data_IF_522728905816
#
_entry.id   IF_522728905816
#
_cell.length_a   1.000
_cell.length_b   1.000
_cell.length_c   1.000
_cell.angle_alpha   90.00
_cell.angle_beta   90.00
_cell.angle_gamma   90.00
#
_symmetry.space_group_name_H-M   'P 1'
#
loop_
_entity.id
_entity.type
_entity.pdbx_description
1 polymer ?
#
# COMPACT_ATOMS: atom_id res chain seq x y z
N UNK A 1 54.70 3.49 -6.26
CA UNK A 1 54.15 3.58 -5.08
C UNK A 1 53.15 3.70 -5.01
N UNK A 2 52.06 2.68 -5.29
CA UNK A 2 50.83 2.58 -5.83
C UNK A 2 50.33 2.34 -3.54
N UNK A 3 49.46 3.20 -3.41
CA UNK A 3 48.62 3.24 -1.94
C UNK A 3 47.78 2.40 -1.98
N UNK A 4 48.13 1.69 -1.45
CA UNK A 4 46.85 0.41 -1.09
C UNK A 4 45.77 0.84 -0.94
N UNK A 5 44.73 0.36 -2.16
CA UNK A 5 43.13 0.54 -2.02
C UNK A 5 42.76 0.26 -0.67
N UNK A 6 41.80 0.99 -0.18
CA UNK A 6 40.76 0.88 1.02
C UNK A 6 39.56 -0.03 0.69
N UNK A 7 39.70 -1.18 1.05
CA UNK A 7 38.64 -2.09 1.09
C UNK A 7 37.54 -1.86 2.28
N UNK A 8 36.74 -0.90 1.43
CA UNK A 8 35.49 -0.60 3.06
C UNK A 8 34.87 -2.07 2.53
N UNK A 9 35.22 -2.91 4.05
CA UNK A 9 34.30 -4.07 4.09
C UNK A 9 33.03 -3.73 3.81
N UNK A 10 31.77 -4.39 2.58
CA UNK A 10 30.62 -4.08 2.50
C UNK A 10 30.03 -4.63 3.99
N UNK A 11 29.89 -3.92 4.85
CA UNK A 11 29.58 -4.69 6.40
C UNK A 11 27.85 -4.79 5.95
N UNK A 12 27.62 -5.66 6.18
CA UNK A 12 26.35 -6.33 5.78
C UNK A 12 25.38 -5.27 7.41
N UNK A 13 23.50 -4.70 6.74
CA UNK A 13 23.00 -4.23 8.04
C UNK A 13 23.03 -5.15 8.76
N UNK A 14 22.53 -6.30 8.69
CA UNK A 14 22.57 -7.33 9.35
C UNK A 14 23.43 -7.77 10.32
N UNK A 15 24.89 -7.57 10.28
CA UNK A 15 26.25 -7.46 11.27
C UNK A 15 26.05 -5.99 11.81
N UNK A 16 25.67 -5.04 11.43
CA UNK A 16 25.77 -3.44 12.03
C UNK A 16 24.42 -3.61 13.53
N UNK A 17 23.44 -4.46 13.04
CA UNK A 17 22.48 -4.95 13.94
C UNK A 17 22.91 -5.60 14.93
N UNK A 18 23.48 -6.96 14.67
CA UNK A 18 23.63 -7.61 15.84
C UNK A 18 24.67 -7.29 16.54
N UNK A 19 25.48 -6.22 16.03
CA UNK A 19 26.49 -5.44 16.96
C UNK A 19 25.75 -4.93 18.00
N UNK A 20 24.91 -3.83 17.73
CA UNK A 20 23.91 -3.17 18.03
C UNK A 20 22.92 -3.77 18.74
N UNK A 21 22.64 -4.96 18.60
CA UNK A 21 21.71 -5.73 19.53
C UNK A 21 22.55 -6.00 20.44
N UNK A 22 23.72 -6.33 20.50
CA UNK A 22 24.77 -6.81 21.83
C UNK A 22 25.65 -5.66 22.87
N UNK A 23 25.33 -4.25 22.01
CA UNK A 23 26.08 -3.21 22.48
C UNK A 23 24.56 -2.36 23.60
N UNK A 24 23.28 -2.90 22.78
CA UNK A 24 22.18 -2.25 23.75
C UNK A 24 22.00 -3.04 25.04
N UNK A 25 22.29 -4.54 24.95
CA UNK A 25 22.39 -5.55 26.79
C UNK A 25 23.46 -4.84 27.42
N UNK A 26 24.58 -3.82 27.29
CA UNK A 26 25.85 -3.42 27.94
C UNK A 26 25.69 -1.96 28.12
N UNK A 27 25.67 -1.94 29.62
CA UNK A 27 25.27 -0.51 29.90
C UNK A 27 26.64 0.45 29.09
N UNK A 28 26.34 1.84 29.05
CA UNK A 28 27.29 2.52 28.37
C UNK A 28 28.70 2.52 28.75
N UNK A 29 28.79 2.07 30.16
CA UNK A 29 30.27 3.02 30.72
C UNK A 29 31.26 1.55 30.87
N UNK A 30 30.36 0.57 30.17
CA UNK A 30 31.32 -1.22 30.24
C UNK A 30 31.06 -1.34 28.67
N UNK A 31 30.95 -0.56 27.73
CA UNK A 31 31.21 -0.57 25.80
C UNK A 31 32.80 -0.60 25.92
N UNK A 32 33.34 -1.32 25.18
CA UNK A 32 34.19 -1.18 24.54
C UNK A 32 34.58 -0.41 23.40
N UNK A 33 33.27 -0.08 22.49
CA UNK A 33 32.82 0.95 21.09
C UNK A 33 32.02 1.63 21.67
N UNK A 34 32.28 2.55 20.90
CA UNK A 34 31.26 3.59 20.97
C UNK A 34 29.51 3.47 20.22
N UNK A 35 28.49 3.31 20.81
CA UNK A 35 27.38 3.28 19.87
C UNK A 35 26.82 3.90 19.16
N UNK A 36 27.38 5.15 19.01
CA UNK A 36 27.15 6.06 18.54
C UNK A 36 27.43 5.60 17.01
N UNK A 37 28.93 5.54 16.40
CA UNK A 37 29.17 4.80 15.28
C UNK A 37 28.29 3.90 14.66
N UNK A 38 27.95 2.72 15.27
CA UNK A 38 26.89 1.84 15.14
C UNK A 38 25.56 2.41 14.52
N UNK A 39 25.32 3.31 15.18
CA UNK A 39 23.58 4.02 15.46
C UNK A 39 24.05 4.90 13.73
N UNK A 40 25.34 5.60 13.50
CA UNK A 40 24.85 6.54 12.53
C UNK A 40 25.07 5.74 11.04
N UNK A 41 26.10 4.61 11.05
CA UNK A 41 26.36 4.07 10.10
C UNK A 41 24.56 3.30 9.84
N UNK A 42 23.92 2.48 10.67
CA UNK A 42 22.51 1.85 10.42
C UNK A 42 21.64 3.30 9.97
N UNK A 43 21.77 4.26 10.93
CA UNK A 43 21.40 5.58 10.41
C UNK A 43 21.19 5.70 8.42
N UNK A 44 22.76 5.61 7.86
CA UNK A 44 23.24 5.82 6.42
C UNK A 44 22.40 4.93 5.78
N UNK A 45 22.77 3.64 6.22
CA UNK A 45 22.44 2.68 5.35
C UNK A 45 20.75 2.72 5.61
N UNK A 46 20.15 2.28 6.27
CA UNK A 46 18.42 2.65 6.37
C UNK A 46 17.85 3.96 5.04
N UNK A 47 18.77 5.12 5.69
CA UNK A 47 18.12 6.21 4.39
C UNK A 47 18.72 5.88 3.03
N UNK A 48 19.71 5.25 2.79
CA UNK A 48 19.82 4.65 1.37
C UNK A 48 19.03 3.71 0.81
N UNK A 49 18.91 2.57 1.29
CA UNK A 49 18.28 1.21 1.13
C UNK A 49 17.34 0.99 1.63
N UNK A 50 17.23 1.31 2.81
CA UNK A 50 15.77 1.49 3.77
C UNK A 50 15.94 -0.44 3.87
N UNK A 51 15.22 -0.46 5.03
CA UNK A 51 15.50 -1.96 6.24
C UNK A 51 14.82 -3.16 5.28
N UNK A 52 15.24 -3.83 5.48
CA UNK A 52 14.19 -5.74 5.14
C UNK A 52 13.20 -5.75 6.00
N UNK A 53 12.47 -6.78 6.29
CA UNK A 53 11.50 -7.03 6.97
C UNK A 53 12.09 -7.82 8.39
N UNK A 54 13.46 -8.28 8.17
CA UNK A 54 14.16 -9.14 8.66
C UNK A 54 14.97 -8.41 10.08
N UNK A 55 15.53 -7.39 9.06
CA UNK A 55 16.16 -6.24 9.58
C UNK A 55 15.40 -5.40 10.32
N UNK A 56 13.87 -4.85 10.01
CA UNK A 56 12.91 -4.42 10.75
C UNK A 56 12.65 -5.09 12.01
N UNK A 57 12.20 -5.85 11.70
CA UNK A 57 11.70 -6.83 12.91
C UNK A 57 12.73 -6.34 13.76
N UNK A 58 13.94 -7.17 13.96
CA UNK A 58 15.37 -6.68 14.67
C UNK A 58 14.94 -5.65 15.41
N UNK A 59 15.71 -4.56 14.23
CA UNK A 59 15.58 -3.27 14.87
C UNK A 59 14.26 -2.95 16.11
N UNK A 60 12.95 -2.95 15.55
CA UNK A 60 11.93 -2.61 16.58
C UNK A 60 12.04 -3.78 17.63
N UNK A 61 12.47 -4.84 17.74
CA UNK A 61 12.72 -5.35 18.77
C UNK A 61 14.21 -4.94 19.37
N UNK A 62 14.75 -4.57 19.41
CA UNK A 62 15.81 -3.56 20.03
C UNK A 62 14.75 -1.82 20.65
N UNK A 63 14.19 -1.83 19.94
CA UNK A 63 14.11 -0.44 20.43
C UNK A 63 12.65 -0.42 21.64
N UNK A 64 11.91 -1.45 21.08
CA UNK A 64 11.12 -1.60 22.09
C UNK A 64 11.14 -2.64 23.64
N UNK A 65 11.89 -3.18 23.65
CA UNK A 65 12.61 -4.28 25.07
C UNK A 65 13.11 -3.40 25.40
N UNK A 66 13.69 -3.78 26.86
CA UNK A 66 14.55 -2.90 28.03
C UNK A 66 16.13 -2.84 26.83
N UNK A 67 16.70 -1.62 26.60
CA UNK A 67 18.08 -1.48 26.66
C UNK A 67 18.60 -0.51 27.24
N UNK A 68 19.45 -0.34 27.11
CA UNK A 68 20.74 0.43 27.77
C UNK A 68 21.10 1.43 26.32
N UNK A 69 20.64 2.07 25.28
CA UNK A 69 20.69 2.72 24.47
C UNK A 69 20.21 4.38 25.11
N UNK A 70 21.03 5.27 24.70
CA UNK A 70 20.30 6.89 25.01
C UNK A 70 19.15 7.31 24.31
N UNK A 71 19.00 8.21 24.68
CA UNK A 71 17.43 8.66 23.80
C UNK A 71 17.56 9.62 22.96
N UNK A 72 18.71 9.83 22.45
CA UNK A 72 19.09 10.84 21.24
C UNK A 72 19.82 9.49 20.17
N UNK A 73 20.11 8.42 20.62
CA UNK A 73 20.19 6.83 19.72
C UNK A 73 18.96 6.93 19.24
N UNK A 74 17.91 6.36 19.92
CA UNK A 74 16.86 5.34 19.66
C UNK A 74 15.84 6.34 19.28
N UNK A 75 15.92 7.96 19.27
CA UNK A 75 14.97 8.76 18.27
C UNK A 75 15.96 9.14 17.02
N UNK A 76 17.00 8.68 16.98
CA UNK A 76 17.68 9.02 15.58
C UNK A 76 17.65 7.48 14.76
N UNK A 77 17.09 6.40 15.32
CA UNK A 77 16.67 5.06 14.76
C UNK A 77 15.27 4.82 14.54
N UNK A 78 14.81 5.63 15.23
CA UNK A 78 12.98 5.72 14.83
C UNK A 78 13.11 6.90 13.61
N UNK A 79 13.92 7.86 13.64
CA UNK A 79 13.51 8.67 12.66
C UNK A 79 14.01 8.02 11.12
N UNK A 80 14.86 7.22 11.19
CA UNK A 80 15.49 6.55 9.50
C UNK A 80 14.73 5.25 9.64
N UNK A 81 13.62 4.62 10.63
CA UNK A 81 12.93 3.36 10.48
C UNK A 81 12.57 3.39 8.91
N UNK A 82 13.14 3.05 7.66
CA UNK A 82 12.22 3.42 6.83
C UNK A 82 12.31 1.37 6.23
N UNK A 83 10.96 1.03 5.98
CA UNK A 83 11.03 -0.29 5.41
C UNK A 83 11.02 -0.25 4.36
N UNK A 84 11.46 -0.78 3.70
CA UNK A 84 12.45 -1.19 2.20
C UNK A 84 11.04 -1.96 1.12
N UNK A 85 9.96 -2.62 1.80
CA UNK A 85 9.00 -3.39 1.25
C UNK A 85 7.94 -2.92 2.06
N UNK A 86 6.64 -4.02 2.10
CA UNK A 86 5.14 -3.43 2.86
C UNK A 86 5.84 -3.86 4.65
N UNK A 87 5.14 -3.52 5.31
CA UNK A 87 5.49 -3.42 6.61
C UNK A 87 4.45 -4.71 7.46
N UNK A 88 5.24 -5.80 7.80
CA UNK A 88 4.35 -6.72 8.62
C UNK A 88 3.14 -6.48 9.66
N UNK A 89 2.43 -7.64 9.80
CA UNK A 89 1.59 -7.29 11.48
C UNK A 89 2.42 -7.59 12.08
N UNK A 90 3.12 -8.42 12.26
CA UNK A 90 3.84 -8.89 14.09
C UNK A 90 4.63 -7.88 14.22
N UNK A 91 5.61 -6.77 12.78
CA UNK A 91 5.99 -5.31 13.36
C UNK A 91 4.87 -4.73 14.02
N UNK A 92 4.00 -4.03 13.46
CA UNK A 92 2.73 -3.40 14.12
C UNK A 92 2.20 -3.30 15.58
N UNK A 93 2.23 -4.78 15.49
CA UNK A 93 1.56 -5.78 16.98
C UNK A 93 2.99 -5.33 17.86
N UNK A 94 4.05 -5.86 17.48
CA UNK A 94 5.02 -5.39 18.66
C UNK A 94 5.34 -3.76 19.10
N UNK A 95 4.99 -2.55 17.96
CA UNK A 95 5.09 -1.69 18.19
C UNK A 95 4.52 -1.29 19.17
N UNK A 96 3.04 -1.65 18.60
CA UNK A 96 1.54 -1.23 19.66
C UNK A 96 1.66 -1.91 21.11
N UNK A 97 2.41 -2.67 21.08
CA UNK A 97 2.33 -4.01 22.88
C UNK A 97 3.37 -2.90 23.47
N UNK A 98 4.43 -2.07 22.69
CA UNK A 98 5.04 -1.46 23.08
C UNK A 98 4.88 -0.09 24.00
N UNK A 99 3.26 -0.08 23.83
CA UNK A 99 2.72 1.65 24.14
C UNK A 99 2.45 1.44 25.36
N UNK A 100 2.41 2.42 26.23
CA UNK A 100 1.84 2.55 27.68
C UNK A 100 2.93 2.61 28.81
N UNK A 101 2.21 2.30 29.88
CA UNK A 101 2.92 2.47 30.97
C UNK A 101 3.74 1.25 31.41
N UNK A 102 5.03 1.27 31.59
CA UNK A 102 5.56 -0.23 32.45
C UNK A 102 7.28 0.03 32.55
N UNK A 103 7.33 -0.60 33.30
CA UNK A 103 9.27 -0.81 33.64
C UNK A 103 10.27 -1.41 32.18
N UNK A 104 9.23 -2.48 31.36
CA UNK A 104 10.08 -2.77 30.24
C UNK A 104 9.21 -2.21 28.89
N UNK A 105 8.58 -0.88 29.15
CA UNK A 105 8.44 -0.46 27.64
C UNK A 105 9.41 0.96 27.96
N UNK A 106 9.25 1.40 26.49
CA UNK A 106 10.66 2.37 26.36
C UNK A 106 9.83 3.47 27.04
N UNK A 107 10.66 4.78 26.82
CA UNK A 107 10.05 6.34 27.50
C UNK A 107 8.92 6.78 26.49
N UNK A 108 8.42 7.57 26.99
CA UNK A 108 7.28 8.16 26.42
C UNK A 108 7.26 9.16 25.16
N UNK A 109 8.89 9.74 25.04
CA UNK A 109 9.61 10.63 23.81
C UNK A 109 9.59 9.04 22.92
N UNK A 110 10.09 7.76 23.08
CA UNK A 110 10.28 6.75 22.17
C UNK A 110 8.84 6.23 21.71
N UNK A 111 7.80 6.13 22.73
CA UNK A 111 6.87 5.65 22.33
C UNK A 111 5.97 6.27 21.36
N UNK A 112 5.67 7.91 21.26
CA UNK A 112 5.54 9.25 20.86
C UNK A 112 6.15 9.06 19.29
N UNK A 113 7.57 8.79 19.66
CA UNK A 113 8.14 8.86 18.40
C UNK A 113 7.64 7.26 17.15
N UNK A 114 7.51 6.39 18.04
CA UNK A 114 6.74 5.49 17.40
C UNK A 114 5.57 5.30 16.51
N UNK A 115 4.36 5.81 17.68
CA UNK A 115 3.05 6.53 16.83
C UNK A 115 2.78 7.35 15.51
N UNK A 116 4.33 8.38 15.57
CA UNK A 116 4.26 9.18 14.00
C UNK A 116 5.11 8.04 13.42
N UNK A 117 5.43 7.52 13.71
CA UNK A 117 6.37 6.59 12.46
C UNK A 117 5.23 5.48 12.05
N UNK A 118 4.32 4.81 12.93
CA UNK A 118 3.33 4.06 12.61
C UNK A 118 1.68 4.99 11.55
N UNK A 119 1.73 6.47 12.02
CA UNK A 119 1.01 7.45 10.79
C UNK A 119 1.52 7.62 9.51
N UNK A 120 3.40 7.36 9.19
CA UNK A 120 4.17 7.64 8.17
C UNK A 120 4.04 6.32 7.08
N UNK A 121 4.02 5.24 7.90
CA UNK A 121 4.18 3.58 7.51
C UNK A 121 2.91 3.43 7.44
N UNK A 122 1.42 3.85 7.50
CA UNK A 122 -0.03 3.45 7.26
C UNK A 122 -0.01 3.29 5.65
N UNK A 123 0.06 3.56 5.00
CA UNK A 123 0.06 3.32 3.57
C UNK A 123 0.79 2.11 3.01
N UNK A 124 1.77 1.78 3.87
CA UNK A 124 2.03 0.58 3.33
C UNK A 124 2.83 -0.64 4.23
N UNK A 125 1.67 0.05 5.22
CA UNK A 125 1.41 -1.46 6.10
C UNK A 125 0.90 -2.47 4.96
N UNK A 126 1.11 -3.93 5.22
CA UNK A 126 1.00 -5.17 4.39
C UNK A 126 -1.17 -5.34 4.72
N UNK A 127 -1.43 -5.42 6.68
CA UNK A 127 -2.81 -5.61 6.75
C UNK A 127 -3.01 -4.41 7.19
N UNK A 128 -3.85 -3.47 6.82
CA UNK A 128 -4.36 -2.19 7.65
C UNK A 128 -5.39 -2.89 8.29
N UNK A 129 -6.13 -3.64 8.29
CA UNK A 129 -7.47 -4.46 9.44
C UNK A 129 -6.41 -4.68 10.90
N UNK A 130 -5.00 -4.43 10.75
CA UNK A 130 -4.34 -5.05 11.68
C UNK A 130 -4.70 -3.46 13.66
N UNK A 131 -4.48 -2.20 12.68
CA UNK A 131 -4.53 -1.25 13.41
C UNK A 131 -6.03 -1.17 13.83
N UNK A 132 -7.23 -2.07 12.88
CA UNK A 132 -8.59 -1.79 13.08
C UNK A 132 -8.51 -2.94 14.69
N UNK A 133 -7.84 -4.02 14.69
CA UNK A 133 -8.08 -4.94 15.59
C UNK A 133 -7.53 -4.43 16.67
N UNK A 134 -6.36 -3.33 16.23
CA UNK A 134 -5.97 -3.02 18.83
C UNK A 134 -6.55 -1.72 18.00
N UNK A 135 -7.73 -1.26 17.82
CA UNK A 135 -8.23 -0.25 18.33
C UNK A 135 -8.62 0.14 19.89
N UNK A 136 -9.19 -1.01 20.34
CA UNK A 136 -9.60 -1.27 21.77
C UNK A 136 -8.34 -0.71 22.85
N UNK A 137 -6.98 -0.83 22.23
CA UNK A 137 -5.63 -0.99 22.92
C UNK A 137 -5.16 0.47 22.74
N UNK A 138 -4.70 1.38 22.00
CA UNK A 138 -4.80 2.11 21.21
C UNK A 138 -5.84 3.18 21.71
N UNK A 139 -7.26 3.16 21.69
CA UNK A 139 -7.97 4.24 22.46
C UNK A 139 -8.00 4.47 24.16
N UNK A 140 -7.54 2.64 24.58
CA UNK A 140 -7.52 3.06 26.34
C UNK A 140 -6.30 3.55 26.83
N UNK A 141 -5.45 3.72 26.01
CA UNK A 141 -4.04 5.21 26.22
C UNK A 141 -4.35 6.49 26.15
N UNK A 142 -5.55 7.21 25.58
CA UNK A 142 -5.86 8.17 25.78
C UNK A 142 -5.24 8.80 26.55
N UNK A 143 -6.00 8.54 28.18
CA UNK A 143 -5.68 8.91 29.01
C UNK A 143 -4.55 9.41 29.53
N UNK A 144 -3.15 9.48 28.95
CA UNK A 144 -2.16 9.06 29.36
C UNK A 144 -1.53 10.28 27.83
N UNK A 145 -1.56 11.68 28.90
CA UNK A 145 -1.10 13.11 28.71
C UNK A 145 0.47 13.22 27.41
N UNK A 146 0.99 12.40 27.69
CA UNK A 146 2.24 12.71 27.14
C UNK A 146 1.95 11.72 25.50
N UNK A 147 1.47 10.56 25.62
CA UNK A 147 0.96 10.23 24.04
C UNK A 147 -0.26 10.35 23.44
N UNK A 148 -1.25 11.36 24.10
CA UNK A 148 -2.71 11.57 23.59
C UNK A 148 -2.37 12.07 22.11
N UNK A 149 -2.47 13.11 21.72
CA UNK A 149 -1.89 14.12 20.58
C UNK A 149 -1.46 13.13 19.51
N UNK A 150 -0.68 12.54 19.66
CA UNK A 150 -0.48 11.17 18.67
C UNK A 150 -0.92 9.80 18.39
N UNK A 151 -1.83 9.32 19.11
CA UNK A 151 -2.52 8.03 19.15
C UNK A 151 -3.59 8.87 18.81
N UNK A 152 -4.13 10.43 18.89
CA UNK A 152 -5.46 11.11 18.49
C UNK A 152 -4.98 10.91 16.76
N UNK A 153 -4.26 11.25 16.36
CA UNK A 153 -3.84 10.98 14.73
C UNK A 153 -3.73 9.77 14.62
N UNK A 154 -3.31 8.57 15.10
CA UNK A 154 -3.19 7.10 14.73
C UNK A 154 -4.94 6.87 14.53
N UNK A 155 -5.71 7.07 15.51
CA UNK A 155 -6.81 6.91 15.82
C UNK A 155 -7.79 7.61 14.74
N UNK A 156 -7.60 8.82 14.20
CA UNK A 156 -8.20 9.50 13.39
C UNK A 156 -8.38 8.58 11.75
N UNK A 157 -6.90 7.87 11.42
CA UNK A 157 -6.78 7.37 10.07
C UNK A 157 -7.75 6.13 10.34
N UNK A 158 -7.91 5.44 11.71
CA UNK A 158 -8.21 4.15 11.37
C UNK A 158 -9.57 4.26 12.19
N UNK A 159 -10.21 5.42 12.88
CA UNK A 159 -11.64 5.29 13.13
C UNK A 159 -12.67 4.94 11.68
N UNK A 160 -13.47 3.80 11.97
CA UNK A 160 -14.75 3.49 11.13
C UNK A 160 -15.79 3.13 11.91
N UNK A 161 -17.11 2.78 11.60
CA UNK A 161 -18.45 3.29 12.00
C UNK A 161 -18.30 2.64 13.26
N UNK A 162 -17.68 0.88 13.01
CA UNK A 162 -18.12 -0.15 13.79
C UNK A 162 -16.88 -0.08 15.21
N UNK A 163 -16.02 1.11 15.82
CA UNK A 163 -15.51 1.53 16.32
C UNK A 163 -16.30 2.67 17.32
N UNK A 164 -17.07 3.64 16.32
CA UNK A 164 -18.09 4.43 17.31
C UNK A 164 -18.77 3.83 18.03
N UNK A 165 -18.30 3.33 19.07
CA UNK A 165 -19.51 2.49 19.96
C UNK A 165 -19.64 3.85 21.16
N UNK A 166 -21.22 3.82 21.97
CA UNK A 166 -21.63 4.95 22.66
C UNK A 166 -20.52 5.48 24.15
N UNK A 167 -19.90 3.57 24.28
CA UNK A 167 -19.06 4.18 25.75
C UNK A 167 -17.91 4.76 25.47
N UNK A 168 -17.40 4.83 23.82
CA UNK A 168 -16.10 5.35 23.72
C UNK A 168 -16.85 7.02 23.30
N UNK A 169 -17.45 7.11 22.88
CA UNK A 169 -18.14 8.60 22.51
C UNK A 169 -18.25 9.40 24.14
N UNK A 170 -18.99 8.51 25.24
CA UNK A 170 -19.27 8.82 26.37
C UNK A 170 -17.55 9.51 27.05
N UNK A 171 -16.69 8.32 27.29
CA UNK A 171 -15.19 8.39 27.20
C UNK A 171 -14.44 9.85 26.77
N UNK A 172 -15.10 9.47 25.08
CA UNK A 172 -14.16 10.65 24.52
C UNK A 172 -14.47 12.31 24.72
N UNK A 173 -15.84 12.18 24.90
CA UNK A 173 -16.61 13.60 26.03
C UNK A 173 -16.05 13.94 27.17
N UNK A 174 -15.75 13.14 27.89
CA UNK A 174 -15.72 13.24 29.20
C UNK A 174 -13.67 13.42 29.21
N UNK A 175 -13.12 13.00 28.17
CA UNK A 175 -11.74 13.75 28.45
C UNK A 175 -11.61 15.33 28.02
N UNK A 176 -12.19 15.13 26.46
CA UNK A 176 -12.11 16.39 26.17
C UNK A 176 -12.84 17.64 26.95
N UNK A 177 -13.92 17.60 27.94
CA UNK A 177 -14.25 18.78 29.26
C UNK A 177 -13.29 18.55 29.87
N UNK A 178 -12.63 17.33 30.78
CA UNK A 178 -11.47 17.49 31.65
C UNK A 178 -10.05 17.74 30.74
N UNK A 179 -10.40 17.85 29.63
CA UNK A 179 -8.31 17.92 29.03
C UNK A 179 -8.99 20.09 28.75
N UNK A 180 -10.08 20.41 28.59
CA UNK A 180 -10.12 21.99 28.09
C UNK A 180 -9.88 22.11 26.75
N UNK A 181 -10.94 21.96 25.97
CA UNK A 181 -10.47 22.01 23.93
C UNK A 181 -8.98 21.40 24.14
N UNK A 182 -8.74 19.81 24.47
CA UNK A 182 -7.62 19.80 23.70
C UNK A 182 -7.50 19.68 22.22
N UNK A 183 -7.08 20.07 21.30
CA UNK A 183 -7.15 20.39 20.26
C UNK A 183 -6.81 19.19 19.21
N UNK A 184 -6.58 17.81 19.82
CA UNK A 184 -5.90 16.79 19.23
C UNK A 184 -7.56 15.65 19.48
N UNK A 185 -8.02 16.11 20.98
CA UNK A 185 -9.27 15.69 21.50
C UNK A 185 -10.44 16.02 20.55
N UNK A 186 -10.43 17.34 20.57
CA UNK A 186 -11.24 17.78 19.84
C UNK A 186 -11.40 17.36 18.08
N UNK A 187 -10.35 17.02 17.58
CA UNK A 187 -10.29 16.23 15.99
C UNK A 187 -10.80 15.13 16.04
N UNK A 188 -10.06 14.32 17.46
CA UNK A 188 -10.89 13.01 16.96
C UNK A 188 -12.38 12.92 17.39
N UNK A 189 -12.77 13.62 18.01
CA UNK A 189 -14.38 14.21 18.44
C UNK A 189 -14.96 14.56 16.87
N UNK A 190 -14.26 15.18 16.24
CA UNK A 190 -15.30 15.61 14.49
C UNK A 190 -15.24 14.53 14.05
N UNK A 191 -14.12 13.60 13.75
CA UNK A 191 -14.25 12.19 13.31
C UNK A 191 -15.41 11.73 13.50
N UNK A 192 -15.34 11.43 15.00
CA UNK A 192 -16.91 10.52 15.51
C UNK A 192 -18.12 10.95 15.09
N UNK A 193 -18.13 12.38 15.12
CA UNK A 193 -19.37 13.68 14.72
C UNK A 193 -19.78 12.81 13.03
N UNK A 194 -18.88 12.50 12.45
CA UNK A 194 -19.22 12.41 10.57
C UNK A 194 -19.89 10.80 10.74
N UNK A 195 -19.75 10.09 11.71
CA UNK A 195 -20.19 8.84 11.82
C UNK A 195 -21.59 9.08 12.43
N UNK A 196 -21.84 9.77 13.53
CA UNK A 196 -23.16 9.80 14.53
C UNK A 196 -23.21 11.11 15.04
N UNK A 197 -23.73 11.86 13.74
CA UNK A 197 -24.32 13.90 13.91
C UNK A 197 -25.10 13.87 15.11
N UNK A 198 -26.31 12.85 15.19
CA UNK A 198 -26.74 13.11 16.45
C UNK A 198 -26.65 12.56 17.61
N UNK A 199 -26.13 12.08 17.64
CA UNK A 199 -25.45 11.89 19.33
C UNK A 199 -24.68 12.60 19.51
N UNK A 200 -23.57 13.66 18.84
CA UNK A 200 -22.48 14.28 19.01
C UNK A 200 -22.74 15.64 18.62
N UNK A 201 -23.92 16.12 19.78
CA UNK A 201 -24.70 17.38 19.93
C UNK A 201 -23.90 18.46 20.58
N UNK A 202 -23.69 19.77 20.05
CA UNK A 202 -23.04 21.10 20.89
C UNK A 202 -21.96 21.63 20.76
N UNK A 203 -21.42 22.74 21.71
CA UNK A 203 -20.05 23.09 21.63
C UNK A 203 -18.96 22.10 21.68
N UNK A 204 -18.81 20.81 21.81
CA UNK A 204 -18.21 19.73 22.17
C UNK A 204 -16.80 19.83 21.03
N UNK A 205 -17.45 19.70 19.96
CA UNK A 205 -16.07 20.33 18.66
C UNK A 205 -15.82 21.25 18.16
N UNK A 206 -16.52 22.73 18.63
CA UNK A 206 -15.95 23.56 18.95
C UNK A 206 -14.90 24.15 19.52
N UNK A 207 -14.17 25.08 18.73
CA UNK A 207 -12.39 25.32 19.25
C UNK A 207 -11.80 24.68 17.94
N UNK A 208 -10.14 24.87 17.60
CA UNK A 208 -9.38 24.64 16.76
C UNK A 208 -9.65 22.96 16.55
N UNK A 209 -9.62 22.40 15.65
CA UNK A 209 -9.27 20.86 15.85
C UNK A 209 -8.01 21.09 15.21
N UNK A 210 -7.22 19.98 15.75
CA UNK A 210 -5.88 19.38 15.17
C UNK A 210 -6.35 18.94 13.52
N UNK A 211 -5.89 19.77 12.63
CA UNK A 211 -5.78 19.29 11.49
C UNK A 211 -4.49 18.15 11.37
N UNK A 212 -4.61 16.83 11.54
CA UNK A 212 -3.82 15.37 11.46
C UNK A 212 -3.30 15.59 10.14
N UNK A 213 -2.47 16.52 9.98
CA UNK A 213 -1.50 16.39 8.56
C UNK A 213 -0.49 15.66 8.89
N UNK A 214 0.13 15.16 7.60
CA UNK A 214 1.48 14.17 7.90
C UNK A 214 2.13 14.87 8.45
N UNK A 215 2.79 14.15 9.67
CA UNK A 215 4.01 14.60 10.12
C UNK A 215 5.41 15.27 9.22
N UNK A 216 5.40 14.37 8.26
CA UNK A 216 6.57 14.72 7.26
C UNK A 216 6.81 14.61 6.01
N UNK A 217 6.40 15.15 4.88
CA UNK A 217 6.23 14.60 3.63
C UNK A 217 7.30 14.05 3.33
N UNK A 218 8.76 15.10 3.73
CA UNK A 218 10.34 14.63 2.75
C UNK A 218 10.67 13.13 2.90
N UNK A 219 10.46 13.22 4.68
CA UNK A 219 10.19 11.43 4.98
C UNK A 219 9.43 10.52 4.07
N UNK A 220 8.28 10.91 3.82
CA UNK A 220 7.51 9.97 2.73
C UNK A 220 7.82 9.87 1.43
N UNK A 221 8.43 11.20 0.80
CA UNK A 221 8.94 11.28 -0.80
C UNK A 221 10.22 10.26 -0.26
N UNK A 222 10.80 10.37 0.68
CA UNK A 222 12.33 9.57 0.91
C UNK A 222 12.07 7.44 0.71
N UNK A 223 10.50 7.43 1.95
CA UNK A 223 9.98 6.00 1.85
C UNK A 223 9.73 5.80 0.37
N UNK A 224 9.02 6.76 -0.72
CA UNK A 224 8.84 5.98 -1.72
C UNK A 224 9.37 5.44 -2.68
N UNK A 225 10.81 6.42 -2.71
CA UNK A 225 11.83 6.45 -3.01
C UNK A 225 12.70 4.74 -3.30
N UNK A 226 12.89 4.70 -1.66
CA UNK A 226 12.94 3.32 -1.08
C UNK A 226 12.77 2.48 -1.72
N UNK A 227 11.06 2.15 -1.67
CA UNK A 227 10.78 1.33 -2.10
C UNK A 227 10.69 1.09 -3.75
N UNK A 228 10.17 2.36 -4.70
CA UNK A 228 10.68 2.25 -5.65
C UNK A 228 12.06 1.07 -6.44
N UNK A 229 13.01 1.93 -5.75
CA UNK A 229 14.21 1.24 -5.97
C UNK A 229 14.21 -0.05 -5.37
N UNK A 230 13.97 -0.16 -4.63
CA UNK A 230 13.41 -1.99 -3.89
C UNK A 230 12.95 -3.14 -4.77
N UNK A 231 11.64 -2.03 -5.54
CA UNK A 231 10.94 -2.93 -6.48
C UNK A 231 11.96 -2.98 -7.78
N UNK A 232 12.11 -1.82 -8.41
CA UNK A 232 13.26 -2.23 -9.75
C UNK A 232 14.05 -3.00 -8.82
N UNK A 233 15.09 -3.21 -8.07
CA UNK A 233 16.34 -4.17 -7.79
C UNK A 233 15.46 -5.78 -7.71
N UNK A 234 14.56 -5.94 -7.40
CA UNK A 234 13.85 -7.17 -7.15
C UNK A 234 13.25 -7.11 -8.55
N UNK A 235 12.66 -6.17 -9.25
CA UNK A 235 12.18 -6.83 -11.08
C UNK A 235 13.56 -7.10 -11.48
N UNK A 236 14.82 -6.16 -11.37
CA UNK A 236 15.97 -6.91 -12.23
C UNK A 236 16.64 -7.98 -12.37
N UNK A 237 16.78 -8.52 -10.57
CA UNK A 237 16.48 -9.92 -9.98
C UNK A 237 15.74 -11.11 -10.76
N UNK A 238 14.29 -10.36 -10.71
CA UNK A 238 13.30 -11.10 -11.51
C UNK A 238 12.91 -11.27 -12.70
N UNK A 239 14.16 -10.43 -13.37
CA UNK A 239 14.20 -9.93 -15.24
C UNK A 239 14.80 -11.42 -15.79
N UNK A 240 15.46 -11.66 -15.13
CA UNK A 240 16.50 -13.00 -15.22
C UNK A 240 15.89 -14.52 -15.16
N UNK A 241 14.13 -14.37 -15.04
CA UNK A 241 13.72 -15.66 -14.91
C UNK A 241 12.37 -15.87 -15.23
N UNK A 242 11.69 -14.36 -15.07
CA UNK A 242 9.77 -14.66 -14.84
C UNK A 242 9.12 -13.65 -15.65
N UNK A 243 9.23 -13.05 -17.10
CA UNK A 243 8.68 -11.78 -17.56
C UNK A 243 7.06 -12.09 -18.47
N UNK A 244 6.39 -13.50 -17.46
CA UNK A 244 5.13 -13.71 -18.22
C UNK A 244 3.90 -13.44 -17.38
N UNK A 245 4.18 -13.02 -16.00
CA UNK A 245 3.11 -13.36 -14.72
C UNK A 245 2.63 -11.88 -13.85
N UNK A 246 2.96 -10.99 -14.32
CA UNK A 246 2.68 -9.29 -14.05
C UNK A 246 1.63 -8.90 -14.53
N UNK A 247 0.61 -8.21 -14.68
CA UNK A 247 -0.52 -7.36 -15.09
C UNK A 247 0.45 -5.87 -15.17
N UNK A 248 0.63 -5.67 -16.82
CA UNK A 248 1.67 -4.17 -17.28
C UNK A 248 0.87 -3.26 -17.05
N UNK A 249 1.27 -2.37 -16.00
CA UNK A 249 0.41 -1.23 -15.41
C UNK A 249 1.31 -0.20 -16.17
N UNK A 250 0.71 0.26 -17.80
CA UNK A 250 1.65 1.93 -17.81
C UNK A 250 1.76 2.71 -17.44
N UNK A 251 2.88 3.35 -17.35
CA UNK A 251 2.86 4.98 -16.14
C UNK A 251 2.27 5.54 -16.87
N UNK A 252 2.32 6.86 -16.32
CA UNK A 252 1.46 8.20 -16.49
C UNK A 252 1.57 8.62 -18.30
N UNK A 253 3.16 8.34 -18.93
CA UNK A 253 3.58 8.63 -19.35
C UNK A 253 3.03 8.02 -20.97
N UNK A 254 2.51 6.83 -21.05
CA UNK A 254 1.62 6.02 -21.92
C UNK A 254 0.58 5.87 -22.21
N UNK A 255 -0.10 6.69 -20.87
CA UNK A 255 -1.90 7.48 -21.29
C UNK A 255 -2.45 7.68 -22.14
N UNK A 256 -1.22 8.59 -23.53
CA UNK A 256 -1.75 9.18 -24.34
C UNK A 256 -2.76 8.23 -25.20
N UNK A 257 -3.01 6.94 -25.62
CA UNK A 257 -3.59 6.78 -26.92
C UNK A 257 -4.50 5.26 -26.06
N UNK A 258 -4.61 5.44 -24.72
CA UNK A 258 -5.42 4.29 -24.36
C UNK A 258 -6.83 3.79 -25.10
N UNK A 259 -6.95 2.95 -26.04
CA UNK A 259 -8.69 3.04 -26.45
C UNK A 259 -9.33 2.35 -25.79
N UNK A 260 -8.37 1.42 -24.77
CA UNK A 260 -9.28 0.17 -23.93
C UNK A 260 -8.87 0.73 -22.55
N UNK A 261 -9.87 0.13 -21.68
CA UNK A 261 -9.81 0.70 -20.59
C UNK A 261 -8.89 -0.54 -19.61
N UNK A 262 -8.06 -0.24 -18.34
CA UNK A 262 -7.38 -1.12 -17.51
C UNK A 262 -8.48 -1.98 -17.10
N UNK A 263 -7.32 -3.17 -16.30
CA UNK A 263 -7.79 -4.17 -15.77
C UNK A 263 -8.17 -3.84 -14.21
N UNK A 264 -9.51 -3.82 -14.09
CA UNK A 264 -9.73 -3.17 -13.02
C UNK A 264 -11.12 -4.01 -12.08
N UNK A 265 -11.20 -4.59 -10.91
CA UNK A 265 -12.18 -4.91 -10.21
C UNK A 265 -12.38 -3.73 -9.40
N UNK A 266 -14.10 -3.34 -9.50
CA UNK A 266 -14.66 -2.10 -8.42
C UNK A 266 -15.50 -2.98 -7.46
N UNK A 267 -15.59 -4.08 -7.38
CA UNK A 267 -17.05 -5.00 -6.30
C UNK A 267 -16.34 -5.87 -5.78
N UNK A 268 -14.65 -5.92 -4.92
CA UNK A 268 -14.51 -7.39 -4.68
C UNK A 268 -14.96 -7.53 -3.07
N UNK A 269 -15.66 -8.66 -3.19
CA UNK A 269 -16.27 -9.38 -1.78
C UNK A 269 -15.27 -9.59 -0.80
N UNK A 270 -15.20 -9.72 0.48
CA UNK A 270 -14.18 -10.00 1.63
C UNK A 270 -13.44 -11.20 1.79
N UNK A 271 -14.48 -12.38 0.45
CA UNK A 271 -13.56 -13.46 0.40
C UNK A 271 -12.97 -14.12 -0.99
N UNK A 272 -12.88 -13.09 -2.01
CA UNK A 272 -12.76 -12.87 -3.29
C UNK A 272 -11.24 -12.48 -3.59
N UNK A 273 -10.29 -12.57 -4.80
CA UNK A 273 -9.08 -12.12 -4.84
C UNK A 273 -8.98 -11.74 -5.96
N UNK A 274 -8.73 -10.52 -6.18
CA UNK A 274 -8.50 -9.63 -7.59
C UNK A 274 -6.96 -9.87 -8.54
N UNK A 275 -7.33 -9.72 -9.94
CA UNK A 275 -6.19 -10.34 -10.76
C UNK A 275 -4.94 -9.62 -10.88
N UNK A 276 -5.35 -8.26 -9.96
CA UNK A 276 -4.51 -7.68 -9.25
C UNK A 276 -3.77 -7.48 -8.40
N UNK A 277 -4.10 -8.69 -7.60
CA UNK A 277 -3.25 -9.20 -6.34
C UNK A 277 -2.40 -10.27 -5.75
N UNK A 278 -2.54 -10.89 -7.96
CA UNK A 278 -1.84 -12.02 -7.34
C UNK A 278 -0.66 -11.87 -8.29
N UNK A 279 0.51 -12.24 -7.24
CA UNK A 279 1.75 -11.48 -7.86
C UNK A 279 2.56 -12.99 -8.38
N UNK A 280 2.22 -14.23 -8.58
CA UNK A 280 3.11 -15.42 -8.79
C UNK A 280 2.11 -16.70 -9.58
N UNK A 281 2.54 -17.52 -10.10
CA UNK A 281 2.46 -18.69 -10.84
C UNK A 281 1.72 -19.70 -9.90
N UNK A 282 2.00 -19.50 -8.55
CA UNK A 282 1.42 -20.97 -7.29
C UNK A 282 0.86 -20.19 -6.71
N UNK A 283 0.67 -18.57 -6.57
CA UNK A 283 -0.65 -18.39 -5.74
C UNK A 283 -1.92 -17.99 -7.10
N UNK A 284 -1.38 -18.36 -8.46
CA UNK A 284 -2.40 -17.86 -9.40
C UNK A 284 -2.95 -19.27 -9.18
N UNK A 285 -2.54 -20.73 -9.14
CA UNK A 285 -2.71 -22.06 -9.62
C UNK A 285 -3.57 -22.16 -8.48
N UNK A 286 -3.36 -21.87 -6.73
CA UNK A 286 -3.56 -22.07 -5.34
C UNK A 286 -4.99 -21.63 -5.58
N UNK A 287 -5.05 -20.66 -5.95
CA UNK A 287 -6.35 -18.90 -5.97
C UNK A 287 -7.18 -19.22 -6.77
N UNK A 288 -7.10 -19.84 -7.81
CA UNK A 288 -7.91 -19.60 -9.65
C UNK A 288 -9.17 -19.82 -9.18
N UNK A 289 -9.77 -20.69 -8.80
CA UNK A 289 -11.54 -20.70 -8.13
C UNK A 289 -11.72 -19.52 -7.41
N UNK A 290 -10.84 -18.53 -6.22
CA UNK A 290 -11.38 -17.66 -5.55
C UNK A 290 -11.22 -16.24 -6.78
N UNK A 291 -10.54 -16.12 -8.12
CA UNK A 291 -10.28 -15.12 -8.30
C UNK A 291 -11.64 -14.31 -9.25
N UNK A 292 -11.93 -12.94 -8.63
CA UNK A 292 -13.18 -12.89 -9.26
C UNK A 292 -12.56 -12.25 -10.40
N UNK A 293 -13.25 -12.04 -11.92
CA UNK A 293 -13.52 -11.73 -13.35
C UNK A 293 -13.38 -9.73 -12.40
N UNK A 294 -13.05 -9.30 -13.44
CA UNK A 294 -12.75 -7.68 -13.83
C UNK A 294 -13.97 -7.22 -14.36
N UNK A 295 -14.45 -6.22 -14.00
CA UNK A 295 -15.61 -5.50 -14.14
C UNK A 295 -15.55 -5.49 -16.03
N UNK A 296 -13.81 -4.69 -16.20
CA UNK A 296 -13.54 -4.30 -17.84
C UNK A 296 -13.32 -5.52 -18.34
N UNK A 297 -14.03 -6.83 -18.80
CA UNK A 297 -13.57 -7.78 -19.59
C UNK A 297 -12.68 -7.59 -20.52
N UNK A 298 -13.07 -6.54 -21.68
CA UNK A 298 -12.35 -6.36 -22.59
C UNK A 298 -10.84 -5.78 -22.83
N UNK A 299 -10.23 -5.76 -21.19
CA UNK A 299 -8.81 -5.52 -21.05
C UNK A 299 -8.43 -7.03 -21.35
N UNK A 300 -8.94 -7.97 -21.18
CA UNK A 300 -8.24 -9.33 -21.67
C UNK A 300 -7.67 -9.34 -23.58
N UNK A 301 -8.47 -8.29 -23.74
CA UNK A 301 -8.08 -8.48 -25.79
C UNK A 301 -6.31 -7.55 -25.54
N UNK A 302 -6.04 -7.22 -24.07
CA UNK A 302 -4.84 -6.72 -24.35
C UNK A 302 -3.44 -7.71 -23.38
N UNK A 303 -4.47 -7.89 -22.03
CA UNK A 303 -3.90 -8.32 -20.92
C UNK A 303 -3.56 -9.91 -21.19
N UNK A 304 -2.26 -10.55 -21.20
CA UNK A 304 -1.80 -11.98 -21.20
C UNK A 304 -1.91 -12.42 -19.79
N UNK A 305 -2.17 -11.81 -19.22
CA UNK A 305 -3.03 -12.96 -17.86
C UNK A 305 -4.06 -13.17 -18.15
N UNK A 306 -5.24 -12.43 -18.02
CA UNK A 306 -6.39 -11.98 -18.28
C UNK A 306 -6.79 -12.87 -19.23
N UNK A 307 -6.35 -13.51 -20.15
CA UNK A 307 -6.27 -13.93 -21.54
C UNK A 307 -6.61 -15.29 -20.88
N UNK A 308 -5.21 -15.81 -20.25
CA UNK A 308 -5.11 -16.73 -19.56
C UNK A 308 -6.27 -17.37 -18.64
N UNK A 309 -6.47 -16.56 -17.65
CA UNK A 309 -7.32 -16.52 -16.71
C UNK A 309 -8.69 -17.23 -17.50
N UNK A 310 -9.12 -16.20 -18.60
CA UNK A 310 -10.33 -16.36 -19.37
C UNK A 310 -10.12 -18.04 -20.58
N UNK A 311 -8.93 -18.15 -20.94
CA UNK A 311 -9.02 -19.33 -21.42
C UNK A 311 -9.16 -20.35 -20.38
N UNK A 312 -8.78 -20.56 -19.28
CA UNK A 312 -8.97 -21.88 -18.43
C UNK A 312 -10.69 -21.62 -17.11
N UNK A 313 -11.43 -20.33 -17.85
CA UNK A 313 -12.66 -20.34 -17.08
C UNK A 313 -13.67 -19.47 -17.66
N UNK A 314 -13.32 -19.34 -19.31
CA UNK A 314 -14.82 -18.83 -19.73
C UNK A 314 -15.83 -19.94 -19.17
N UNK A 315 -16.75 -18.68 -19.58
CA UNK A 315 -18.22 -18.85 -19.49
C UNK A 315 -18.75 -18.02 -20.92
N UNK A 316 -19.61 -18.87 -21.41
CA UNK A 316 -20.59 -17.96 -22.62
C UNK A 316 -20.97 -16.59 -22.29
N UNK A 317 -21.26 -16.76 -20.96
CA UNK A 317 -21.69 -15.11 -20.57
C UNK A 317 -20.75 -13.89 -20.28
N UNK A 318 -19.53 -14.63 -20.29
CA UNK A 318 -18.22 -13.59 -20.33
C UNK A 318 -17.45 -13.25 -21.73
N UNK A 319 -17.63 -14.17 -22.55
CA UNK A 319 -17.91 -13.60 -23.79
C UNK A 319 -18.33 -12.98 -24.31
N UNK A 320 -19.90 -12.79 -24.03
CA UNK A 320 -20.94 -12.21 -24.87
C UNK A 320 -21.02 -10.73 -24.23
N UNK A 321 -20.56 -10.30 -22.88
CA UNK A 321 -19.88 -8.93 -22.33
C UNK A 321 -18.53 -9.15 -23.03
N UNK A 322 -17.75 -9.38 -24.12
CA UNK A 322 -16.62 -8.78 -24.44
C UNK A 322 -17.24 -8.25 -25.59
N UNK A 323 -18.08 -8.95 -26.37
CA UNK A 323 -19.12 -8.90 -27.88
C UNK A 323 -20.00 -7.97 -27.52
N UNK A 324 -20.67 -7.38 -26.60
CA UNK A 324 -21.60 -6.29 -26.17
C UNK A 324 -20.23 -5.32 -26.02
N UNK A 325 -19.38 -5.21 -25.35
CA UNK A 325 -18.90 -4.03 -24.94
C UNK A 325 -17.86 -3.62 -26.54
N UNK A 326 -17.82 -4.58 -27.67
CA UNK A 326 -17.21 -4.19 -29.01
C UNK A 326 -17.81 -3.73 -29.76
N UNK A 327 -19.37 -4.57 -29.66
CA UNK A 327 -20.27 -3.85 -30.45
C UNK A 327 -20.50 -2.55 -30.33
N UNK A 328 -20.86 -1.73 -28.80
CA UNK A 328 -21.17 -0.62 -28.16
C UNK A 328 -20.03 0.58 -29.24
N UNK A 329 -18.92 0.08 -28.51
CA UNK A 329 -17.25 0.47 -29.02
C UNK A 329 -17.69 0.82 -30.71
N UNK A 330 -17.80 0.17 -31.59
CA UNK A 330 -17.73 0.10 -33.13
C UNK A 330 -18.93 1.14 -33.31
N UNK A 331 -20.49 0.88 -32.64
CA UNK A 331 -21.48 1.88 -33.49
C UNK A 331 -21.12 3.37 -32.29
N UNK A 332 -20.20 3.48 -31.37
CA UNK A 332 -20.41 4.83 -31.00
C UNK A 332 -19.11 4.99 -32.27
N UNK A 333 -18.35 4.75 -32.87
CA UNK A 333 -17.02 4.90 -33.43
C UNK A 333 -17.81 5.56 -34.85
N UNK A 334 -18.30 4.29 -35.85
CA UNK A 334 -19.42 4.74 -36.97
C UNK A 334 -20.46 5.99 -36.70
N UNK A 335 -20.87 6.33 -35.59
CA UNK A 335 -21.78 7.42 -36.13
C UNK A 335 -21.12 8.50 -35.50
N UNK A 336 -19.92 9.25 -34.66
CA UNK A 336 -18.81 9.80 -34.97
C UNK A 336 -17.90 10.54 -35.49
N UNK A 337 -18.41 9.94 -36.38
CA UNK A 337 -17.45 9.87 -38.20
C UNK A 337 -16.33 10.90 -38.62
N UNK A 338 -15.39 11.56 -37.49
CA UNK A 338 -14.19 12.42 -37.77
C UNK A 338 -13.43 11.98 -37.24
N UNK A 339 -12.36 11.21 -36.44
CA UNK A 339 -12.14 11.18 -35.64
C UNK A 339 -11.64 9.22 -35.29
N UNK A 340 -12.39 8.41 -36.05
CA UNK A 340 -12.61 7.09 -35.83
C UNK A 340 -11.88 6.38 -36.57
N UNK A 341 -11.46 6.62 -37.86
CA UNK A 341 -10.29 5.42 -39.00
C UNK A 341 -9.01 5.47 -37.77
N UNK A 342 -8.55 5.85 -37.11
CA UNK A 342 -7.46 5.49 -36.02
C UNK A 342 -7.62 4.35 -35.28
N UNK A 343 -8.64 5.05 -34.64
CA UNK A 343 -9.11 4.00 -33.41
C UNK A 343 -9.93 3.08 -33.54
N UNK A 344 -10.61 2.80 -35.13
CA UNK A 344 -10.76 1.60 -35.67
C UNK A 344 -10.09 0.25 -35.87
N UNK A 345 -8.73 1.11 -36.34
CA UNK A 345 -7.82 0.56 -37.22
C UNK A 345 -6.85 -0.12 -35.87
N UNK A 346 -6.81 0.72 -35.35
CA UNK A 346 -5.92 0.12 -33.85
C UNK A 346 -6.53 -0.76 -32.46
N UNK A 347 -8.12 -0.51 -32.98
CA UNK A 347 -8.80 -1.27 -32.41
C UNK A 347 -8.44 -2.91 -32.86
N UNK A 348 -8.63 -3.13 -33.63
CA UNK A 348 -8.45 -4.23 -35.36
C UNK A 348 -7.76 -4.98 -35.13
N UNK A 349 -6.12 -4.17 -34.81
CA UNK A 349 -5.03 -4.67 -34.48
C UNK A 349 -5.14 -5.76 -33.46
N UNK A 350 -5.47 -4.72 -32.45
CA UNK A 350 -5.55 -5.35 -30.81
C UNK A 350 -6.34 -6.96 -31.25
N UNK A 351 -8.10 -6.68 -31.57
CA UNK A 351 -8.69 -7.84 -31.64
C UNK A 351 -7.98 -8.85 -32.56
N UNK A 352 -6.90 -8.52 -33.85
CA UNK A 352 -6.22 -9.56 -34.27
C UNK A 352 -5.19 -10.23 -33.31
N UNK A 353 -4.47 -9.43 -32.63
CA UNK A 353 -3.23 -9.91 -31.65
C UNK A 353 -4.40 -11.20 -30.80
N UNK A 354 -5.10 -11.01 -30.17
CA UNK A 354 -5.83 -11.84 -29.34
C UNK A 354 -6.51 -12.74 -29.81
N UNK A 355 -7.17 -12.97 -31.06
CA UNK A 355 -7.31 -14.15 -31.62
C UNK A 355 -5.99 -15.10 -32.08
N UNK A 356 -5.04 -14.22 -32.45
CA UNK A 356 -3.53 -15.30 -32.80
C UNK A 356 -3.03 -15.86 -31.50
N UNK A 357 -3.65 -15.11 -30.77
CA UNK A 357 -2.68 -16.06 -29.32
C UNK A 357 -3.95 -16.83 -29.08
N UNK A 358 -4.94 -16.31 -28.71
CA UNK A 358 -6.15 -17.63 -28.20
C UNK A 358 -6.04 -19.07 -29.13
N UNK A 359 -6.19 -18.87 -30.71
CA UNK A 359 -6.15 -19.66 -31.40
C UNK A 359 -7.49 -20.31 -31.79
N UNK A 360 -8.27 -19.86 -30.44
CA UNK A 360 -9.54 -20.41 -30.56
C UNK A 360 -10.63 -19.40 -31.69
N UNK A 361 -10.99 -20.16 -32.64
CA UNK A 361 -12.17 -19.35 -33.56
C UNK A 361 -13.31 -19.46 -33.29
N UNK A 362 -13.58 -18.15 -32.12
CA UNK A 362 -14.87 -17.35 -31.79
C UNK A 362 -15.59 -17.29 -33.49
N UNK A 363 -16.33 -18.24 -33.70
CA UNK A 363 -17.30 -18.16 -34.35
C UNK A 363 -17.55 -16.87 -34.84
N UNK A 364 -17.96 -15.77 -33.71
CA UNK A 364 -18.29 -14.37 -33.65
C UNK A 364 -16.89 -13.75 -34.02
N UNK A 365 -15.49 -13.88 -34.26
CA UNK A 365 -14.68 -13.31 -34.71
C UNK A 365 -14.93 -13.01 -36.34
N UNK A 366 -15.33 -14.12 -37.18
CA UNK A 366 -15.81 -14.38 -38.44
C UNK A 366 -16.67 -13.54 -38.60
N UNK A 367 -17.60 -13.77 -38.44
CA UNK A 367 -18.96 -13.14 -38.47
C UNK A 367 -18.74 -12.06 -38.12
N UNK A 368 -18.33 -11.33 -36.91
CA UNK A 368 -18.10 -9.64 -36.52
C UNK A 368 -17.42 -8.40 -37.69
N UNK A 369 -16.25 -9.85 -38.18
CA UNK A 369 -15.42 -9.04 -39.37
C UNK A 369 -16.28 -8.86 -40.51
N UNK A 370 -16.67 -10.19 -40.81
CA UNK A 370 -17.77 -10.37 -41.92
C UNK A 370 -18.78 -9.00 -41.82
N UNK A 371 -19.74 -8.76 -40.42
CA UNK A 371 -20.73 -8.23 -40.28
C UNK A 371 -19.78 -6.64 -40.30
N UNK A 372 -19.11 -6.03 -40.19
CA UNK A 372 -17.92 -4.47 -39.83
C UNK A 372 -17.99 -4.40 -41.59
N UNK A 373 -17.18 -5.49 -42.28
CA UNK A 373 -16.55 -5.19 -43.91
C UNK A 373 -18.42 -4.59 -44.44
N UNK A 374 -19.10 -5.51 -44.60
CA UNK A 374 -20.34 -5.79 -44.86
C UNK A 374 -21.25 -3.97 -45.06
N UNK A 375 -20.98 -3.54 -43.15
CA UNK A 375 -21.22 -2.30 -43.00
C UNK A 375 -20.65 -0.92 -43.59
N UNK A 376 -19.32 -1.46 -43.98
CA UNK A 376 -18.15 -0.58 -44.62
C UNK A 376 -18.36 -0.34 -45.97
N UNK A 377 -18.47 -1.79 -46.40
CA UNK A 377 -19.32 -1.68 -47.81
C UNK A 377 -20.46 -0.82 -47.95
N UNK A 378 -21.43 -1.01 -47.27
CA UNK A 378 -22.61 -0.59 -47.67
C UNK A 378 -22.68 0.87 -47.62
N UNK A 379 -22.12 1.78 -46.47
CA UNK A 379 -21.76 2.93 -46.63
C UNK A 379 -20.64 3.75 -47.82
N UNK A 380 -20.04 2.72 -48.20
CA UNK A 380 -18.94 3.28 -49.53
C UNK A 380 -20.03 2.88 -51.00
N UNK A 381 -20.78 2.00 -51.43
CA UNK A 381 -21.55 1.97 -51.89
C UNK A 381 -22.81 2.68 -52.16
N UNK A 382 -23.66 3.41 -51.30
CA UNK A 382 -24.28 4.79 -51.13
C UNK A 382 -23.94 6.07 -52.84
N UNK A 383 -24.17 5.55 -53.78
CA UNK A 383 -23.74 7.13 -54.85
C UNK A 383 -24.48 8.19 -54.20
#
# INVERSE_FOLDING_TARGET
MESPSGIEYNIDVDDILDDLENASRIPAKQRSVKVSSHVDRLCSRAYEEGLSNASLEKLVDILTLPNELDQGSIGNLIKHLYPASKVPDAVVIKVVGALGHGKAKPSYAAQAALLKWIVLVYDVLENRKILSQLYAVLFNLLDTIALRSHLCHVLSLITRRKHVRPFRIQALMQWTRKAGHDPALVGLMRVYKDYYPEVIVGDVTSGRASVFTHPNREWRERLDRIQEDHLQRTEDTLVSTHQNFRISRKTAKERKHGLLPEVHTSYAQDTSITLEEVGDVDEFIQKLEKIELPNQLVASIHDPLLQKLLHLRSSETTLQRIDYWLLAFFEDQLENGRSSETQIADMLELILQYTRFTKVETAFGVLFVFGIFAALLERYHKP
#
